data_IF_625703240462
#
_entry.id   IF_625703240462
#
_cell.length_a   1.000
_cell.length_b   1.000
_cell.length_c   1.000
_cell.angle_alpha   90.00
_cell.angle_beta   90.00
_cell.angle_gamma   90.00
#
_symmetry.space_group_name_H-M   'P 1'
#
loop_
_entity.id
_entity.type
_entity.pdbx_description
1 polymer ?
#
# COMPACT_ATOMS: atom_id res chain seq x y z
N UNK A 1 32.85 -3.97 43.37
CA UNK A 1 32.79 -4.61 44.29
C UNK A 1 31.54 -5.35 44.58
N UNK A 2 31.07 -6.91 44.18
CA UNK A 2 32.16 -8.06 44.66
C UNK A 2 31.36 -8.91 43.64
N UNK A 3 31.91 -9.67 42.72
CA UNK A 3 31.29 -11.26 42.28
C UNK A 3 31.60 -12.44 42.63
N UNK A 4 30.51 -13.04 42.93
CA UNK A 4 30.08 -14.79 43.49
C UNK A 4 30.48 -15.42 42.10
N UNK A 5 31.66 -15.89 41.54
CA UNK A 5 31.67 -17.70 41.31
C UNK A 5 31.16 -18.36 42.78
N UNK A 6 30.60 -19.24 42.29
CA UNK A 6 31.27 -20.76 41.60
C UNK A 6 30.27 -21.67 41.66
N UNK A 7 29.97 -23.07 41.26
CA UNK A 7 31.08 -24.24 41.28
C UNK A 7 30.24 -25.33 40.35
N UNK A 8 31.41 -26.21 39.66
CA UNK A 8 31.45 -27.25 38.67
C UNK A 8 31.13 -28.52 39.44
N UNK A 9 30.15 -28.95 38.01
CA UNK A 9 30.39 -30.66 38.74
C UNK A 9 29.81 -30.91 37.41
N UNK A 10 30.95 -31.97 36.60
CA UNK A 10 31.50 -33.25 35.98
C UNK A 10 30.46 -34.21 36.17
N UNK A 11 30.23 -35.09 35.38
CA UNK A 11 30.17 -36.30 34.85
C UNK A 11 30.04 -37.06 33.67
N UNK A 12 31.15 -37.44 33.12
CA UNK A 12 31.18 -38.43 32.40
C UNK A 12 30.80 -39.58 32.34
N UNK A 13 31.02 -40.87 31.14
CA UNK A 13 31.29 -42.03 31.25
C UNK A 13 30.03 -43.08 31.00
N UNK A 14 29.56 -44.22 29.96
CA UNK A 14 30.14 -45.22 29.69
C UNK A 14 29.26 -45.44 28.74
N UNK A 15 30.10 -45.77 27.29
CA UNK A 15 29.97 -46.36 26.21
C UNK A 15 29.72 -48.25 26.76
N UNK A 16 28.80 -48.60 26.16
CA UNK A 16 28.63 -50.40 25.83
C UNK A 16 28.50 -50.50 24.84
N UNK A 17 29.42 -51.16 24.09
CA UNK A 17 29.59 -51.53 22.62
C UNK A 17 29.13 -53.26 23.13
N UNK A 18 27.97 -53.61 22.22
CA UNK A 18 27.96 -55.32 22.06
C UNK A 18 27.67 -55.40 20.49
N UNK A 19 28.59 -56.14 19.65
CA UNK A 19 28.48 -56.90 18.62
C UNK A 19 27.68 -58.10 18.92
N UNK A 20 26.77 -59.05 18.18
CA UNK A 20 26.94 -60.71 17.75
C UNK A 20 26.44 -60.66 16.22
N UNK A 21 26.99 -61.38 15.81
CA UNK A 21 27.54 -61.93 14.52
C UNK A 21 26.44 -62.36 13.58
N UNK A 22 26.16 -61.88 12.61
CA UNK A 22 25.35 -63.12 11.02
C UNK A 22 24.64 -64.16 11.11
N UNK A 23 23.54 -63.64 10.06
CA UNK A 23 23.46 -65.01 9.47
C UNK A 23 22.89 -64.56 7.81
N UNK A 24 23.01 -65.73 6.82
CA UNK A 24 23.54 -65.56 5.22
C UNK A 24 22.44 -65.05 4.67
N UNK A 25 22.80 -64.06 3.63
CA UNK A 25 22.57 -64.15 2.05
C UNK A 25 20.79 -64.93 2.20
N UNK A 26 20.33 -63.85 1.09
CA UNK A 26 20.04 -64.01 -0.51
C UNK A 26 19.79 -62.96 -0.98
N UNK A 27 20.16 -62.83 -2.14
CA UNK A 27 20.22 -61.96 -3.67
C UNK A 27 18.78 -61.78 -3.99
N UNK A 28 18.11 -60.58 -4.73
CA UNK A 28 18.63 -60.10 -5.93
C UNK A 28 16.67 -59.02 -6.08
N UNK A 29 16.32 -58.05 -6.39
CA UNK A 29 16.07 -57.46 -7.07
C UNK A 29 15.78 -55.71 -6.77
N UNK A 30 16.76 -54.75 -7.68
CA UNK A 30 16.35 -53.61 -7.45
C UNK A 30 15.53 -53.10 -9.08
N UNK A 31 15.25 -52.13 -9.71
CA UNK A 31 15.08 -51.35 -8.70
C UNK A 31 13.12 -50.83 -9.24
N UNK A 32 12.20 -50.27 -8.20
CA UNK A 32 11.01 -49.42 -8.85
C UNK A 32 11.43 -48.40 -8.19
N UNK A 33 11.67 -47.52 -9.49
CA UNK A 33 11.80 -45.80 -9.29
C UNK A 33 10.39 -45.59 -8.37
N UNK A 34 11.20 -44.62 -8.09
CA UNK A 34 10.64 -43.82 -6.77
C UNK A 34 10.25 -42.56 -7.44
N UNK A 35 8.65 -42.54 -8.16
CA UNK A 35 8.33 -41.22 -8.46
C UNK A 35 8.34 -40.16 -7.42
N UNK A 36 9.40 -39.87 -7.27
CA UNK A 36 9.31 -38.26 -6.85
C UNK A 36 8.28 -37.52 -6.57
N UNK A 37 7.64 -37.95 -5.43
CA UNK A 37 6.14 -36.52 -5.79
C UNK A 37 6.90 -35.42 -5.38
N UNK A 38 6.79 -34.80 -6.35
CA UNK A 38 6.50 -33.37 -6.53
C UNK A 38 5.27 -32.59 -5.90
N UNK A 39 5.82 -32.55 -4.61
CA UNK A 39 5.00 -31.25 -4.20
C UNK A 39 4.72 -30.46 -4.67
N UNK A 40 3.34 -30.39 -5.36
CA UNK A 40 2.29 -29.76 -6.24
C UNK A 40 2.99 -27.98 -5.03
N UNK A 41 3.39 -27.42 -5.58
CA UNK A 41 3.34 -25.76 -5.02
C UNK A 41 1.89 -25.90 -5.16
N UNK A 42 1.55 -25.16 -3.77
CA UNK A 42 -0.06 -24.90 -3.42
C UNK A 42 -0.11 -23.31 -4.76
N UNK A 43 -1.05 -24.09 -5.35
CA UNK A 43 -1.50 -22.65 -6.52
C UNK A 43 -1.77 -21.72 -6.03
N UNK A 44 -0.85 -20.46 -5.83
CA UNK A 44 -0.89 -19.20 -5.02
C UNK A 44 -2.47 -19.09 -5.74
N UNK A 45 -3.55 -18.85 -4.85
CA UNK A 45 -5.02 -18.56 -4.73
C UNK A 45 -5.21 -17.20 -5.62
N UNK A 46 -5.57 -17.32 -6.71
CA UNK A 46 -5.24 -16.04 -7.85
C UNK A 46 -6.65 -15.21 -7.04
N UNK A 47 -5.89 -13.91 -7.22
CA UNK A 47 -6.51 -12.90 -7.00
C UNK A 47 -7.48 -12.47 -8.39
N UNK A 48 -8.63 -12.25 -8.09
CA UNK A 48 -10.06 -11.69 -9.02
C UNK A 48 -9.38 -9.90 -8.98
N UNK A 49 -8.45 -9.62 -10.14
CA UNK A 49 -8.60 -8.35 -10.17
C UNK A 49 -9.54 -7.23 -10.92
N UNK A 50 -10.85 -7.95 -10.69
CA UNK A 50 -11.98 -7.46 -11.86
C UNK A 50 -12.15 -6.67 -10.63
N UNK A 51 -12.82 -5.54 -10.82
CA UNK A 51 -13.07 -4.02 -9.83
C UNK A 51 -12.19 -4.10 -8.92
N UNK A 52 -10.97 -4.39 -8.80
CA UNK A 52 -10.17 -4.39 -8.02
C UNK A 52 -9.43 -2.76 -7.75
N UNK A 53 -9.96 -2.33 -6.25
CA UNK A 53 -9.90 -0.94 -6.43
C UNK A 53 -9.09 -0.47 -4.79
N UNK A 54 -8.12 -0.11 -4.95
CA UNK A 54 -7.26 0.74 -3.60
C UNK A 54 -7.73 1.80 -3.38
N UNK A 55 -7.86 2.07 -1.79
CA UNK A 55 -8.10 3.14 -1.05
C UNK A 55 -7.44 4.02 -0.18
N UNK A 56 -7.23 5.26 -0.16
CA UNK A 56 -6.51 5.76 0.76
C UNK A 56 -7.29 6.14 2.03
N UNK A 57 -6.27 6.25 3.36
CA UNK A 57 -7.33 6.35 4.59
C UNK A 57 -7.23 7.73 4.80
N UNK A 58 -7.86 8.41 4.70
CA UNK A 58 -8.58 9.90 5.33
C UNK A 58 -9.00 9.98 6.78
N UNK A 59 -8.26 11.10 7.01
CA UNK A 59 -8.79 11.34 8.48
C UNK A 59 -9.90 12.54 8.46
N UNK A 60 -11.18 12.27 9.33
CA UNK A 60 -12.14 13.27 9.34
C UNK A 60 -12.26 13.81 10.61
N UNK A 61 -12.13 15.18 10.80
CA UNK A 61 -12.09 15.83 12.47
C UNK A 61 -13.51 15.88 12.14
N UNK A 62 -14.10 15.57 13.95
CA UNK A 62 -15.46 16.07 14.29
C UNK A 62 -15.25 16.64 15.67
N UNK A 63 -15.38 17.65 15.82
CA UNK A 63 -15.26 18.79 17.12
C UNK A 63 -13.49 17.80 17.48
N UNK A 64 -13.91 17.33 18.90
CA UNK A 64 -12.95 16.88 20.02
C UNK A 64 -12.33 15.24 19.18
N UNK A 65 -13.23 14.70 18.06
CA UNK A 65 -12.37 13.62 17.47
C UNK A 65 -12.27 13.51 15.99
N UNK A 66 -11.41 12.53 16.04
CA UNK A 66 -10.39 12.35 14.74
C UNK A 66 -11.15 11.23 14.23
N UNK A 67 -12.04 10.50 13.19
CA UNK A 67 -12.60 9.78 12.87
C UNK A 67 -11.29 9.00 11.38
N UNK A 68 -10.83 7.64 11.38
CA UNK A 68 -10.32 7.19 10.19
C UNK A 68 -11.79 6.53 9.38
N UNK A 69 -11.26 7.18 8.18
CA UNK A 69 -12.61 6.94 7.33
C UNK A 69 -11.79 6.61 5.94
N UNK A 70 -12.21 5.75 5.25
CA UNK A 70 -12.27 5.12 3.46
C UNK A 70 -13.28 5.85 2.83
N UNK A 71 -13.75 6.93 1.71
CA UNK A 71 -14.05 6.99 1.11
C UNK A 71 -14.35 6.03 0.00
N UNK A 72 -15.49 5.68 -0.46
CA UNK A 72 -15.49 5.09 -1.70
C UNK A 72 -16.52 5.58 -2.64
N UNK A 73 -16.94 6.89 -2.90
CA UNK A 73 -17.66 8.20 -3.38
C UNK A 73 -16.80 8.07 -5.29
N UNK A 74 -15.34 7.63 -5.17
CA UNK A 74 -14.88 7.38 -6.91
C UNK A 74 -15.23 6.62 -7.43
N UNK A 75 -15.80 5.25 -6.72
CA UNK A 75 -16.79 4.46 -7.36
C UNK A 75 -18.24 4.07 -7.26
N UNK A 76 -18.71 4.79 -6.61
CA UNK A 76 -20.07 4.98 -6.04
C UNK A 76 -20.93 6.02 -6.40
N UNK A 77 -21.41 6.35 -7.54
CA UNK A 77 -22.30 7.18 -7.79
C UNK A 77 -23.64 8.06 -8.46
N UNK A 78 -24.33 7.05 -7.07
CA UNK A 78 -25.58 7.09 -7.01
C UNK A 78 -26.16 8.54 -6.38
N UNK A 79 -27.15 9.16 -7.21
CA UNK A 79 -27.45 10.40 -7.19
C UNK A 79 -28.30 10.60 -5.73
N UNK A 80 -28.64 9.35 -5.13
CA UNK A 80 -29.63 9.67 -3.81
C UNK A 80 -28.89 9.18 -2.81
N UNK A 81 -27.01 9.17 -2.71
CA UNK A 81 -26.96 8.35 -1.96
C UNK A 81 -26.84 8.89 -0.33
N UNK A 82 -27.63 10.07 0.00
CA UNK A 82 -28.17 10.35 1.43
C UNK A 82 -29.36 10.21 1.18
N UNK A 83 -30.63 10.36 2.49
CA UNK A 83 -31.97 10.43 2.99
C UNK A 83 -32.34 11.97 2.06
N UNK A 84 -33.26 11.76 1.39
CA UNK A 84 -33.72 13.36 0.77
C UNK A 84 -34.84 14.39 1.62
N UNK A 85 -35.15 13.37 2.63
CA UNK A 85 -35.43 14.11 3.68
C UNK A 85 -35.10 14.52 4.87
N UNK A 86 -34.10 14.27 4.64
CA UNK A 86 -32.61 14.95 5.56
C UNK A 86 -32.28 16.17 4.85
N UNK A 87 -32.22 16.01 3.54
CA UNK A 87 -31.14 17.21 3.25
C UNK A 87 -32.64 18.61 2.86
N UNK A 88 -34.02 18.13 3.00
CA UNK A 88 -35.12 19.26 2.81
C UNK A 88 -35.52 19.78 4.21
N UNK A 89 -34.47 18.89 5.38
CA UNK A 89 -34.50 19.98 6.51
C UNK A 89 -33.03 20.62 6.96
N UNK A 90 -32.32 20.55 6.12
CA UNK A 90 -30.72 21.11 6.15
C UNK A 90 -30.54 22.66 6.86
N UNK A 91 -32.08 23.64 6.71
CA UNK A 91 -32.41 24.95 7.11
C UNK A 91 -32.82 24.69 8.27
N UNK A 92 -33.47 23.65 9.20
CA UNK A 92 -33.55 23.36 10.04
C UNK A 92 -32.56 23.11 11.34
N UNK A 93 -31.82 22.00 10.74
CA UNK A 93 -30.92 21.74 11.52
C UNK A 93 -29.45 22.10 11.15
N UNK A 94 -28.64 22.20 12.70
CA UNK A 94 -27.13 23.06 13.28
C UNK A 94 -26.13 21.72 11.66
N UNK A 95 -25.30 22.61 11.75
CA UNK A 95 -24.37 22.14 10.57
C UNK A 95 -23.43 21.52 11.13
N UNK A 96 -23.10 21.50 12.25
CA UNK A 96 -22.72 20.21 12.80
C UNK A 96 -23.23 18.81 13.09
N UNK A 97 -24.59 18.87 12.65
CA UNK A 97 -25.80 17.11 12.39
C UNK A 97 -25.54 17.26 11.09
N UNK A 98 -25.66 18.61 10.31
CA UNK A 98 -25.14 17.80 8.97
C UNK A 98 -24.20 17.33 8.08
N UNK A 99 -22.79 17.34 9.09
CA UNK A 99 -21.39 17.25 8.79
C UNK A 99 -21.32 15.72 8.88
N UNK A 100 -22.29 14.83 9.62
CA UNK A 100 -22.35 13.39 9.63
C UNK A 100 -23.30 12.90 9.84
N UNK A 101 -23.37 11.71 8.74
CA UNK A 101 -24.44 11.00 8.76
C UNK A 101 -23.81 9.63 8.42
N UNK A 102 -24.45 8.52 9.74
CA UNK A 102 -24.83 7.01 9.68
C UNK A 102 -25.68 6.55 8.54
N UNK A 103 -25.30 5.33 7.81
CA UNK A 103 -26.14 5.04 7.33
C UNK A 103 -27.01 3.85 6.90
N UNK A 104 -28.25 3.94 6.89
CA UNK A 104 -29.65 2.89 7.78
C UNK A 104 -29.03 1.86 6.61
N UNK A 105 -29.62 0.35 6.85
CA UNK A 105 -29.80 -0.75 6.41
C UNK A 105 -29.54 -0.86 4.62
N UNK A 106 -30.19 0.05 4.12
CA UNK A 106 -31.50 0.45 2.91
C UNK A 106 -30.00 0.94 1.96
N UNK A 107 -29.56 2.23 2.46
CA UNK A 107 -28.34 2.88 1.85
C UNK A 107 -27.44 2.25 2.20
N UNK A 108 -26.74 1.55 2.95
CA UNK A 108 -25.62 0.80 3.16
C UNK A 108 -25.40 -0.21 1.99
N UNK A 109 -26.99 -1.09 2.01
CA UNK A 109 -27.00 -2.38 0.74
C UNK A 109 -26.63 -1.53 -0.70
N UNK A 110 -27.22 -0.74 -0.60
CA UNK A 110 -27.03 0.25 -1.93
C UNK A 110 -25.66 0.40 -2.30
N UNK A 111 -24.97 1.11 -1.82
CA UNK A 111 -23.35 2.16 -1.17
C UNK A 111 -22.75 0.35 -1.56
N UNK A 112 -23.00 -0.91 -0.57
CA UNK A 112 -22.48 -1.92 -0.89
C UNK A 112 -22.36 -2.78 -2.04
N UNK A 113 -23.69 -2.78 -2.93
CA UNK A 113 -23.99 -3.53 -4.22
C UNK A 113 -23.21 -2.74 -5.17
N UNK A 114 -23.69 -1.40 -5.24
CA UNK A 114 -22.90 -0.47 -6.04
C UNK A 114 -20.91 -0.54 -5.78
N UNK A 115 -20.76 -0.67 -4.64
CA UNK A 115 -18.97 -0.98 -4.72
C UNK A 115 -18.75 -2.39 -4.85
N UNK A 116 -19.02 -3.29 -5.36
CA UNK A 116 -19.54 -4.93 -5.85
C UNK A 116 -19.20 -5.55 -4.73
N UNK A 117 -19.06 -4.82 -2.91
CA UNK A 117 -18.80 -5.59 -2.22
C UNK A 117 -19.69 -6.14 -1.14
N UNK A 118 -20.19 -7.41 -0.29
CA UNK A 118 -20.90 -8.36 0.02
C UNK A 118 -20.63 -7.85 2.25
N UNK A 119 -21.38 -8.09 2.86
CA UNK A 119 -21.11 -7.96 4.11
C UNK A 119 -20.11 -8.95 4.79
N UNK A 120 -20.25 -10.19 3.77
CA UNK A 120 -19.21 -11.41 4.48
C UNK A 120 -17.96 -11.01 3.97
N UNK A 121 -17.72 -9.75 3.58
CA UNK A 121 -16.19 -9.25 3.03
C UNK A 121 -15.52 -8.81 3.93
N UNK A 122 -14.07 -8.14 3.82
CA UNK A 122 -13.16 -7.88 4.80
C UNK A 122 -12.45 -6.88 4.22
N UNK A 123 -12.56 -5.92 5.31
CA UNK A 123 -11.54 -5.10 4.81
C UNK A 123 -9.58 -5.42 5.25
N UNK A 124 -9.42 -4.81 4.24
CA UNK A 124 -7.97 -5.54 4.72
C UNK A 124 -6.73 -3.89 4.56
N UNK A 125 -5.91 -3.14 5.66
CA UNK A 125 -5.61 -2.63 5.57
C UNK A 125 -3.97 -3.28 5.63
N UNK A 126 -2.98 -2.37 4.73
CA UNK A 126 -1.87 -3.06 4.97
C UNK A 126 -1.27 -1.61 5.08
N UNK A 127 0.01 -1.52 6.02
CA UNK A 127 0.60 -0.77 6.27
C UNK A 127 2.02 -1.27 5.92
N UNK A 128 2.08 -0.32 4.58
CA UNK A 128 3.42 -0.87 3.33
C UNK A 128 4.67 -0.43 4.46
N UNK A 129 4.87 0.49 5.15
CA UNK A 129 5.95 0.81 5.98
C UNK A 129 6.56 -0.52 7.36
N UNK A 130 5.72 -0.84 8.16
CA UNK A 130 6.07 -1.20 8.96
C UNK A 130 5.70 -3.05 8.51
N UNK A 131 5.12 -3.49 7.03
CA UNK A 131 5.03 -4.73 6.45
C UNK A 131 3.80 -5.44 7.43
N UNK A 132 2.60 -4.70 7.97
CA UNK A 132 1.62 -5.24 9.03
C UNK A 132 0.33 -5.19 7.86
N UNK A 133 -0.41 -6.72 7.94
CA UNK A 133 -1.28 -6.43 7.37
C UNK A 133 -2.85 -6.17 8.81
N UNK A 134 -3.75 -5.43 8.61
CA UNK A 134 -4.78 -5.80 9.45
C UNK A 134 -6.22 -6.26 9.06
N UNK A 135 -7.14 -6.99 9.68
CA UNK A 135 -8.26 -7.38 8.80
C UNK A 135 -9.65 -7.11 9.46
N UNK A 136 -10.78 -6.68 8.92
CA UNK A 136 -11.62 -6.02 10.26
C UNK A 136 -12.72 -6.44 8.63
N UNK A 137 -13.51 -7.51 9.24
CA UNK A 137 -14.92 -7.81 8.87
C UNK A 137 -15.96 -6.43 8.07
N UNK A 138 -16.68 -6.39 6.75
CA UNK A 138 -17.30 -5.80 6.31
C UNK A 138 -18.59 -5.08 7.57
N UNK A 139 -19.19 -6.14 7.85
CA UNK A 139 -20.02 -6.18 8.62
C UNK A 139 -20.16 -5.50 9.82
N UNK A 140 -19.02 -5.44 10.20
CA UNK A 140 -18.41 -4.41 11.58
C UNK A 140 -18.38 -3.01 11.47
N UNK A 141 -18.34 -2.62 10.12
CA UNK A 141 -18.14 -1.34 10.21
C UNK A 141 -19.17 -0.70 10.21
N UNK A 142 -18.77 1.20 10.71
CA UNK A 142 -20.13 1.55 9.78
C UNK A 142 -20.20 2.79 8.92
N UNK A 143 -20.70 2.06 8.27
CA UNK A 143 -21.48 3.12 7.05
C UNK A 143 -21.67 4.46 7.10
N UNK A 144 -21.13 5.36 6.44
CA UNK A 144 -21.37 6.84 6.84
C UNK A 144 -21.34 7.75 5.56
N UNK A 145 -22.03 9.11 5.45
CA UNK A 145 -21.22 10.47 5.01
C UNK A 145 -20.66 11.02 5.73
N UNK A 146 -20.13 11.74 5.11
CA UNK A 146 -19.27 13.00 6.01
C UNK A 146 -19.51 13.82 4.75
N UNK A 147 -20.05 15.22 5.29
CA UNK A 147 -19.88 16.43 4.30
C UNK A 147 -18.64 16.95 4.10
N UNK A 148 -18.33 16.95 2.66
CA UNK A 148 -16.97 16.85 1.61
C UNK A 148 -16.38 18.61 2.93
N UNK A 149 -15.39 18.39 3.05
CA UNK A 149 -14.28 18.91 3.58
C UNK A 149 -14.72 20.88 3.14
N UNK A 150 -14.82 20.94 1.88
CA UNK A 150 -15.17 22.34 0.95
C UNK A 150 -16.50 22.82 1.14
N UNK A 151 -17.35 22.16 2.24
CA UNK A 151 -18.36 23.00 2.32
C UNK A 151 -18.61 23.49 3.76
N UNK A 152 -19.06 24.55 3.57
CA UNK A 152 -19.53 25.67 4.95
C UNK A 152 -20.78 25.69 5.41
N UNK A 153 -20.46 26.24 6.16
CA UNK A 153 -22.11 26.69 6.93
C UNK A 153 -22.81 27.73 6.60
N UNK A 154 -24.26 27.84 6.04
CA UNK A 154 -24.86 28.91 4.89
C UNK A 154 -24.68 28.06 3.64
N UNK A 155 -23.88 26.89 2.82
CA UNK A 155 -23.80 26.24 1.90
C UNK A 155 -25.22 25.64 1.45
N UNK A 156 -25.70 25.62 0.60
CA UNK A 156 -26.61 24.58 0.09
C UNK A 156 -25.93 23.16 -0.20
N UNK A 157 -26.42 22.19 0.78
CA UNK A 157 -25.70 20.83 0.73
C UNK A 157 -27.07 20.15 -0.03
N UNK A 158 -26.86 19.11 -0.91
CA UNK A 158 -27.25 18.11 -1.66
C UNK A 158 -26.44 16.63 -1.21
N UNK A 159 -27.14 15.88 -2.04
CA UNK A 159 -26.26 14.24 -1.83
C UNK A 159 -25.16 14.30 -1.85
N UNK A 160 -24.85 15.28 -3.64
CA UNK A 160 -23.44 15.31 -3.98
C UNK A 160 -22.20 16.01 -2.97
N UNK A 161 -22.48 16.40 -2.01
CA UNK A 161 -22.10 17.10 -1.40
C UNK A 161 -21.24 16.26 -0.35
N UNK A 162 -21.91 14.73 0.01
CA UNK A 162 -21.03 14.16 0.86
C UNK A 162 -20.36 12.86 0.01
N UNK A 163 -18.99 12.84 1.24
CA UNK A 163 -18.21 11.75 0.69
C UNK A 163 -18.51 10.50 1.15
N UNK A 164 -18.64 9.27 0.96
CA UNK A 164 -19.61 7.88 1.20
C UNK A 164 -18.78 7.31 1.86
N UNK A 165 -18.60 5.90 2.59
CA UNK A 165 -17.99 5.44 2.75
C UNK A 165 -17.75 4.64 4.71
N UNK A 166 -16.85 4.29 4.50
CA UNK A 166 -16.55 3.62 6.14
C UNK A 166 -15.71 4.15 7.46
N UNK A 167 -16.81 4.66 7.99
CA UNK A 167 -16.02 4.58 9.69
C UNK A 167 -14.92 3.41 9.67
N UNK A 168 -13.97 3.56 10.16
CA UNK A 168 -12.99 2.40 11.06
C UNK A 168 -12.60 2.67 12.06
N UNK A 169 -11.91 3.88 12.70
CA UNK A 169 -11.44 4.13 13.55
C UNK A 169 -12.51 5.38 14.82
N UNK A 170 -12.18 5.67 15.48
CA UNK A 170 -12.59 6.85 16.36
C UNK A 170 -11.46 7.68 17.66
N UNK A 171 -10.28 8.31 17.76
CA UNK A 171 -9.73 8.90 18.78
C UNK A 171 -9.67 10.08 19.00
N UNK A 172 -9.33 10.74 20.30
CA UNK A 172 -8.97 12.06 20.23
C UNK A 172 -7.79 12.16 19.86
N UNK A 173 -7.21 13.21 19.43
CA UNK A 173 -5.94 13.63 19.48
C UNK A 173 -5.13 13.27 18.16
N UNK A 174 -4.16 13.79 17.37
CA UNK A 174 -3.57 13.92 16.31
C UNK A 174 -2.64 12.57 16.06
N UNK A 175 -2.19 11.88 17.05
CA UNK A 175 -1.46 10.67 16.35
C UNK A 175 -2.06 9.53 15.58
N UNK A 176 -3.43 9.52 15.70
CA UNK A 176 -4.29 9.03 14.51
C UNK A 176 -3.94 9.15 13.00
N UNK A 177 -3.27 10.31 12.55
CA UNK A 177 -2.27 10.59 11.33
C UNK A 177 -0.90 9.44 11.12
N UNK A 178 0.00 9.31 11.97
CA UNK A 178 0.90 8.70 12.07
C UNK A 178 0.63 7.04 11.70
N UNK A 179 -0.55 6.69 12.40
CA UNK A 179 -0.99 5.68 12.25
C UNK A 179 -1.25 4.87 10.60
N UNK A 180 -1.83 5.56 10.35
CA UNK A 180 -2.65 5.47 8.86
C UNK A 180 -1.57 6.03 7.31
N UNK A 181 -0.40 7.03 7.88
CA UNK A 181 0.19 7.73 6.98
C UNK A 181 0.82 6.85 5.52
N UNK A 182 1.11 5.77 6.21
CA UNK A 182 1.52 4.40 5.07
C UNK A 182 0.80 3.34 4.93
N UNK A 183 -1.01 3.54 5.11
CA UNK A 183 -1.67 2.87 4.78
C UNK A 183 -2.57 2.66 3.77
N UNK A 184 -2.32 1.90 3.27
CA UNK A 184 -3.55 1.56 1.57
C UNK A 184 -4.78 0.52 2.00
N UNK A 185 -6.00 0.78 1.50
CA UNK A 185 -7.10 -0.12 2.20
C UNK A 185 -7.69 -0.90 0.71
N UNK A 186 -8.07 -2.08 1.06
CA UNK A 186 -8.81 -2.73 0.01
C UNK A 186 -9.69 -3.64 0.66
N UNK A 187 -11.03 -3.76 0.04
CA UNK A 187 -12.42 -4.31 0.09
C UNK A 187 -12.23 -5.69 -0.48
N UNK A 188 -12.56 -6.93 -0.22
CA UNK A 188 -13.19 -8.00 -0.70
C UNK A 188 -12.59 -9.21 -0.23
N UNK A 189 -12.88 -10.16 -0.10
CA UNK A 189 -13.44 -11.55 0.08
C UNK A 189 -11.76 -12.14 0.48
N UNK A 190 -10.35 -12.11 0.33
CA UNK A 190 -9.57 -12.43 0.18
C UNK A 190 -8.31 -11.00 0.35
N UNK A 191 -7.68 -11.28 1.08
CA UNK A 191 -6.27 -10.16 1.21
C UNK A 191 -5.20 -10.09 -0.66
N UNK A 192 -5.55 -9.24 -1.01
CA UNK A 192 -4.24 -9.06 -2.20
C UNK A 192 -3.19 -8.74 -1.62
N UNK A 193 -2.58 -8.29 -0.60
CA UNK A 193 -1.60 -7.64 -0.29
C UNK A 193 -0.67 -9.14 0.15
N UNK A 194 0.68 -8.77 -0.13
CA UNK A 194 1.92 -9.44 -0.16
C UNK A 194 2.76 -8.56 1.22
N UNK A 195 2.81 -9.51 2.28
CA UNK A 195 3.37 -9.05 3.86
C UNK A 195 5.10 -9.27 3.39
N UNK A 196 5.76 -8.00 4.15
CA UNK A 196 7.28 -8.31 4.01
C UNK A 196 8.04 -7.75 2.96
N UNK A 197 6.91 -7.88 1.98
CA UNK A 197 7.87 -7.73 0.81
C UNK A 197 8.41 -6.18 0.15
N UNK A 198 7.75 -5.06 0.73
CA UNK A 198 7.59 -3.98 1.11
C UNK A 198 8.63 -3.06 1.22
N UNK A 199 9.38 -2.39 0.90
CA UNK A 199 11.17 -1.82 1.05
C UNK A 199 11.02 -0.22 1.09
N UNK A 200 10.99 0.78 1.87
CA UNK A 200 11.75 1.62 1.86
C UNK A 200 12.70 1.75 0.69
N UNK A 201 12.74 2.89 -0.59
CA UNK A 201 13.80 2.95 -1.15
C UNK A 201 15.05 4.45 -0.60
N UNK A 202 15.99 3.66 -0.09
CA UNK A 202 17.48 4.64 -0.09
C UNK A 202 18.33 5.20 -1.02
N UNK A 203 18.05 6.15 -1.50
CA UNK A 203 18.87 6.78 -2.69
C UNK A 203 20.13 6.78 -2.46
N UNK A 204 21.25 6.22 -3.07
CA UNK A 204 22.69 6.99 -3.32
C UNK A 204 22.72 7.10 -4.34
N UNK A 205 24.14 8.34 -4.27
CA UNK A 205 24.49 9.17 -5.71
C UNK A 205 24.57 8.12 -5.99
N UNK A 206 24.41 7.79 -7.83
CA UNK A 206 25.39 7.27 -9.01
C UNK A 206 26.42 8.39 -9.50
N UNK A 207 27.08 7.17 -10.28
CA UNK A 207 28.01 8.02 -11.38
C UNK A 207 27.77 8.52 -12.25
N UNK A 208 28.81 9.60 -12.68
CA UNK A 208 28.37 10.47 -14.02
C UNK A 208 28.43 9.38 -15.31
N UNK A 209 29.29 8.21 -15.21
CA UNK A 209 28.56 7.45 -16.04
C UNK A 209 27.03 6.47 -16.34
N UNK A 210 26.49 6.15 -14.97
CA UNK A 210 25.09 5.96 -14.81
C UNK A 210 24.46 7.05 -15.53
N UNK A 211 24.46 8.39 -15.70
CA UNK A 211 23.66 9.11 -16.34
C UNK A 211 24.17 9.23 -17.81
N UNK A 212 25.07 9.56 -18.51
CA UNK A 212 25.29 9.13 -19.82
C UNK A 212 24.89 7.92 -20.51
N UNK A 213 24.78 6.85 -19.61
CA UNK A 213 24.35 5.51 -20.15
C UNK A 213 22.94 5.14 -20.49
N UNK A 214 22.48 5.83 -19.30
CA UNK A 214 20.88 5.57 -19.09
C UNK A 214 19.47 6.96 -19.25
N UNK A 215 20.19 8.39 -19.34
CA UNK A 215 19.62 8.99 -19.60
C UNK A 215 20.34 10.15 -20.59
N UNK A 216 20.87 9.87 -21.68
CA UNK A 216 21.35 10.86 -22.71
C UNK A 216 20.52 11.66 -23.22
N UNK A 217 20.92 13.16 -23.40
CA UNK A 217 20.21 13.66 -24.99
C UNK A 217 19.15 14.70 -24.28
N UNK A 218 18.85 14.65 -22.77
CA UNK A 218 17.97 15.77 -22.09
C UNK A 218 18.31 17.17 -22.90
N UNK A 219 17.35 18.00 -22.85
CA UNK A 219 17.45 19.11 -23.04
C UNK A 219 17.70 19.94 -21.72
N UNK A 220 16.73 19.57 -20.76
CA UNK A 220 16.96 19.79 -19.10
C UNK A 220 18.50 20.18 -19.26
N UNK A 221 18.69 20.85 -17.88
CA UNK A 221 20.04 20.94 -17.18
C UNK A 221 20.06 19.51 -16.35
N UNK A 222 20.99 18.49 -16.15
CA UNK A 222 20.80 17.46 -15.42
C UNK A 222 21.36 17.87 -13.68
N UNK A 223 20.49 17.49 -13.03
CA UNK A 223 20.37 17.30 -11.92
C UNK A 223 21.28 15.95 -11.37
N UNK A 224 20.69 15.53 -9.72
CA UNK A 224 21.16 14.56 -9.58
C UNK A 224 20.86 13.17 -9.82
N UNK A 225 22.02 12.17 -9.96
CA UNK A 225 21.93 10.61 -10.35
C UNK A 225 21.83 10.39 -9.08
N UNK A 226 20.85 9.05 -8.44
CA UNK A 226 20.90 8.10 -7.86
C UNK A 226 20.22 6.85 -8.31
N UNK A 227 20.69 6.08 -7.02
CA UNK A 227 20.45 4.51 -7.75
C UNK A 227 20.31 3.57 -6.62
N UNK A 228 19.70 2.70 -6.29
CA UNK A 228 19.16 2.05 -5.55
C UNK A 228 18.94 0.32 -5.91
N UNK A 229 19.39 -0.51 -5.21
CA UNK A 229 18.67 -2.08 -5.75
C UNK A 229 17.65 -2.45 -4.81
N UNK A 230 17.24 -3.76 -5.02
CA UNK A 230 16.15 -4.76 -4.81
C UNK A 230 15.58 -5.50 -5.69
N UNK A 231 16.40 -6.94 -4.67
CA UNK A 231 16.77 -8.09 -4.92
C UNK A 231 17.69 -8.04 -6.41
N UNK A 232 16.82 -8.68 -7.31
CA UNK A 232 17.84 -8.49 -8.93
C UNK A 232 18.16 -7.52 -9.65
N UNK A 233 17.04 -6.43 -8.95
CA UNK A 233 16.84 -5.30 -9.62
C UNK A 233 17.61 -4.10 -9.36
N UNK A 234 17.86 -2.96 -10.12
CA UNK A 234 18.78 -1.93 -9.97
C UNK A 234 17.70 -0.80 -10.52
N UNK A 235 17.64 0.23 -9.44
CA UNK A 235 16.77 1.30 -9.90
C UNK A 235 18.00 2.73 -9.89
N UNK A 236 17.81 3.75 -11.28
CA UNK A 236 18.59 4.83 -11.63
C UNK A 236 17.29 5.93 -11.91
N UNK A 237 17.59 6.85 -10.82
CA UNK A 237 16.99 8.01 -10.90
C UNK A 237 17.49 8.69 -11.53
N UNK A 238 17.23 9.87 -12.05
CA UNK A 238 17.80 11.04 -12.64
C UNK A 238 17.09 12.55 -12.34
N UNK A 239 17.22 13.64 -11.89
CA UNK A 239 16.61 14.67 -11.94
C UNK A 239 16.39 15.50 -12.77
N UNK A 240 16.35 16.22 -13.52
CA UNK A 240 16.20 17.03 -14.79
C UNK A 240 15.23 18.33 -13.91
N UNK A 241 16.50 19.18 -14.70
CA UNK A 241 16.25 20.84 -13.95
C UNK A 241 15.96 21.58 -15.35
N UNK A 242 14.96 22.53 -14.68
CA UNK A 242 14.33 24.27 -15.38
C UNK A 242 14.71 25.03 -14.23
N UNK A 243 14.62 26.47 -14.47
CA UNK A 243 15.03 27.83 -13.96
C UNK A 243 14.88 27.40 -12.46
N UNK A 244 13.85 26.84 -12.02
CA UNK A 244 12.72 26.95 -10.59
C UNK A 244 13.35 25.75 -9.88
N UNK A 245 13.44 24.70 -10.44
CA UNK A 245 13.82 23.32 -9.50
C UNK A 245 13.83 22.02 -11.06
N UNK A 246 13.32 20.76 -10.05
CA UNK A 246 13.36 19.57 -10.53
C UNK A 246 11.51 19.67 -11.51
N UNK A 247 12.38 19.59 -13.03
CA UNK A 247 10.68 19.92 -14.23
C UNK A 247 10.66 18.08 -14.47
N UNK A 248 11.68 17.06 -14.43
CA UNK A 248 11.39 15.64 -15.10
C UNK A 248 12.20 14.75 -13.80
N UNK A 249 11.43 14.24 -13.64
CA UNK A 249 12.23 12.95 -12.78
C UNK A 249 11.91 11.63 -13.66
N UNK A 250 13.03 10.79 -14.06
CA UNK A 250 13.36 9.86 -14.65
C UNK A 250 13.71 8.49 -14.12
N UNK A 251 12.99 7.60 -14.00
CA UNK A 251 13.18 6.52 -14.16
C UNK A 251 13.64 5.22 -14.69
N UNK A 252 14.63 4.79 -14.31
CA UNK A 252 14.90 3.09 -15.11
C UNK A 252 15.00 2.18 -14.20
N UNK A 253 14.59 1.10 -14.70
CA UNK A 253 14.68 -0.13 -13.67
C UNK A 253 15.47 -1.35 -14.67
N UNK A 254 16.69 -1.72 -14.40
CA UNK A 254 17.48 -2.75 -14.62
C UNK A 254 17.65 -4.27 -14.10
N UNK A 255 17.34 -4.85 -14.92
CA UNK A 255 17.59 -6.58 -14.28
C UNK A 255 18.59 -6.90 -13.99
N UNK A 256 19.10 -8.65 -13.61
CA UNK A 256 20.57 -9.13 -13.52
C UNK A 256 21.07 -9.12 -14.75
N UNK A 257 20.52 -9.11 -16.07
CA UNK A 257 21.35 -9.57 -16.83
C UNK A 257 21.65 -7.82 -17.90
N UNK A 258 21.26 -6.82 -16.89
CA UNK A 258 21.55 -5.78 -17.14
C UNK A 258 20.98 -4.94 -18.64
N UNK A 259 19.86 -5.17 -18.62
CA UNK A 259 18.65 -5.16 -19.29
C UNK A 259 17.56 -4.50 -18.91
N UNK A 260 17.11 -3.28 -19.78
CA UNK A 260 16.12 -2.40 -18.79
C UNK A 260 14.84 -3.06 -19.44
N UNK A 261 14.72 -3.02 -18.16
CA UNK A 261 12.96 -3.70 -18.16
C UNK A 261 12.06 -2.47 -18.18
N UNK A 262 12.39 -1.57 -17.41
CA UNK A 262 10.95 -0.43 -17.58
C UNK A 262 11.94 1.01 -17.23
N UNK A 263 10.74 2.41 -17.83
CA UNK A 263 11.17 3.35 -17.60
C UNK A 263 9.99 4.26 -17.53
N UNK A 264 10.03 5.41 -16.53
CA UNK A 264 9.00 6.00 -16.66
C UNK A 264 9.61 7.60 -16.23
N UNK A 265 9.26 8.52 -17.03
CA UNK A 265 9.31 9.99 -17.09
C UNK A 265 7.81 10.19 -15.31
N UNK A 266 8.58 10.96 -14.29
CA UNK A 266 7.21 11.98 -13.73
C UNK A 266 7.70 13.14 -14.17
N UNK A 267 6.58 13.99 -14.27
CA UNK A 267 6.33 15.43 -14.52
C UNK A 267 5.48 15.85 -13.26
N UNK A 268 5.68 17.59 -13.46
CA UNK A 268 4.69 17.78 -12.19
C UNK A 268 3.32 18.43 -13.02
N UNK A 269 2.48 18.06 -12.63
CA UNK A 269 0.78 18.26 -13.73
C UNK A 269 -0.14 18.84 -12.58
N UNK A 270 -0.52 19.89 -12.86
CA UNK A 270 -1.74 20.43 -11.54
C UNK A 270 -1.32 20.63 -10.50
N UNK A 271 -0.56 21.69 -10.65
CA UNK A 271 -0.04 21.55 -8.74
C UNK A 271 0.56 20.94 -7.94
N UNK A 272 1.11 19.37 -8.96
CA UNK A 272 2.25 18.56 -7.94
C UNK A 272 3.44 18.97 -7.76
N UNK A 273 4.02 17.96 -6.46
CA UNK A 273 5.15 18.83 -6.35
C UNK A 273 5.96 17.30 -6.30
N UNK A 274 7.16 17.71 -6.35
CA UNK A 274 8.00 16.13 -6.15
C UNK A 274 8.27 15.59 -4.91
N UNK A 275 8.07 14.55 -4.72
CA UNK A 275 8.39 14.54 -3.39
C UNK A 275 10.17 13.99 -2.77
N UNK A 276 10.82 14.66 -2.56
CA UNK A 276 12.43 14.99 -1.94
C UNK A 276 12.72 12.96 -2.23
N UNK A 277 14.12 12.60 -2.71
CA UNK A 277 14.35 11.89 -2.90
C UNK A 277 15.33 11.32 -1.12
N UNK A 278 15.05 10.58 -0.69
CA UNK A 278 15.30 10.17 0.78
C UNK A 278 16.90 9.84 0.58
N UNK A 279 17.42 10.04 0.67
CA UNK A 279 18.99 9.77 1.25
C UNK A 279 20.05 9.31 2.72
N UNK A 280 19.17 9.28 3.81
CA UNK A 280 19.58 9.14 4.65
C UNK A 280 18.24 8.54 5.68
N UNK A 281 18.56 7.11 6.20
CA UNK A 281 17.47 6.84 7.38
C UNK A 281 17.32 7.64 8.44
N UNK A 282 16.67 8.89 8.52
CA UNK A 282 16.65 9.41 9.47
C UNK A 282 15.01 8.81 10.30
N UNK A 283 15.07 8.58 11.86
CA UNK A 283 13.70 8.11 12.04
C UNK A 283 12.96 9.42 12.02
N UNK A 284 13.06 10.46 11.52
CA UNK A 284 11.90 11.49 10.86
C UNK A 284 10.63 10.48 9.81
N UNK A 285 9.67 10.75 9.88
CA UNK A 285 8.35 10.55 9.68
C UNK A 285 8.90 10.23 7.94
N UNK A 286 9.00 9.04 7.41
CA UNK A 286 9.08 8.77 6.19
C UNK A 286 7.81 8.74 5.21
N UNK A 287 7.35 10.05 5.51
CA UNK A 287 6.26 10.38 4.58
C UNK A 287 6.30 10.72 3.47
N UNK A 288 7.46 10.96 3.01
CA UNK A 288 7.96 11.60 1.18
C UNK A 288 8.45 10.30 0.29
N UNK A 289 8.86 9.11 1.31
CA UNK A 289 9.88 8.30 1.18
C UNK A 289 9.29 7.47 0.03
N UNK A 290 9.87 7.10 -1.06
CA UNK A 290 9.63 6.28 -1.91
C UNK A 290 9.39 4.84 -1.54
N UNK A 291 8.37 4.19 -2.05
CA UNK A 291 8.85 2.61 -1.81
C UNK A 291 8.56 1.92 -3.00
N UNK A 292 9.11 0.31 -3.24
CA UNK A 292 9.23 -0.24 -4.31
C UNK A 292 9.23 -1.80 -3.49
N UNK A 293 8.47 -3.05 -3.69
CA UNK A 293 8.28 -4.17 -3.31
C UNK A 293 7.14 -5.00 -4.46
N UNK A 294 6.99 -5.88 -4.01
CA UNK A 294 5.60 -7.56 -4.28
C UNK A 294 4.90 -6.19 -3.38
N UNK A 295 3.95 -5.89 -3.92
CA UNK A 295 3.01 -5.53 -3.05
C UNK A 295 1.36 -5.75 -3.42
N UNK A 296 1.03 -7.02 -4.59
CA UNK A 296 0.27 -7.80 -4.50
C UNK A 296 0.71 -9.22 -4.96
N UNK A 297 -0.20 -9.70 -4.84
CA UNK A 297 -0.13 -11.41 -4.85
C UNK A 297 -0.51 -11.96 -6.86
N UNK A 298 0.70 -12.46 -7.08
CA UNK A 298 0.20 -12.60 -9.13
C UNK A 298 0.47 -11.27 -9.45
N UNK A 299 1.28 -9.99 -9.05
CA UNK A 299 1.68 -9.37 -9.76
C UNK A 299 3.25 -8.90 -9.84
N UNK A 300 3.87 -7.71 -10.70
CA UNK A 300 5.30 -7.45 -10.70
C UNK A 300 5.10 -6.76 -9.86
N UNK A 301 6.66 -6.37 -9.26
CA UNK A 301 6.78 -5.65 -8.23
C UNK A 301 6.61 -4.06 -8.46
N UNK A 302 6.52 -3.23 -7.60
CA UNK A 302 5.76 -1.54 -7.56
C UNK A 302 6.45 -0.85 -7.49
N UNK A 303 6.24 0.60 -8.02
CA UNK A 303 7.08 1.78 -7.29
C UNK A 303 6.45 2.80 -7.39
N UNK A 304 6.86 3.84 -6.31
CA UNK A 304 5.38 4.45 -6.28
C UNK A 304 5.96 5.98 -5.00
N UNK A 305 5.18 6.71 -5.06
CA UNK A 305 5.01 8.20 -4.11
C UNK A 305 6.11 8.96 -4.49
N UNK A 306 6.45 9.34 -5.83
CA UNK A 306 7.43 10.19 -6.38
C UNK A 306 7.10 11.45 -6.79
N UNK A 307 5.82 11.50 -6.95
CA UNK A 307 5.01 12.98 -6.69
C UNK A 307 4.24 13.09 -5.46
N UNK A 308 3.88 14.54 -5.14
CA UNK A 308 2.85 14.65 -4.22
C UNK A 308 1.44 15.66 -5.13
N UNK A 309 0.21 14.75 -5.32
CA UNK A 309 -0.52 15.69 -6.07
C UNK A 309 -1.30 16.67 -5.42
N UNK A 310 -1.33 17.95 -5.63
CA UNK A 310 -1.74 19.16 -4.92
C UNK A 310 -3.87 18.37 -5.40
N UNK A 311 -3.79 18.36 -6.88
CA UNK A 311 -5.36 17.95 -7.36
C UNK A 311 -4.87 16.64 -7.67
N UNK A 312 -5.76 15.30 -8.04
CA UNK A 312 -5.86 14.26 -8.23
C UNK A 312 -5.18 13.11 -6.77
N UNK A 313 -5.26 11.94 -7.53
CA UNK A 313 -5.03 11.12 -6.13
C UNK A 313 -3.74 10.18 -6.42
N UNK A 314 -3.00 9.63 -5.62
CA UNK A 314 -1.61 8.90 -5.83
C UNK A 314 -1.97 7.84 -6.77
N UNK A 315 -0.78 7.35 -7.54
CA UNK A 315 -1.25 6.21 -8.51
C UNK A 315 0.06 5.17 -7.81
N UNK A 316 0.00 3.55 -7.84
CA UNK A 316 0.88 2.70 -7.63
C UNK A 316 0.98 2.40 -9.21
N UNK A 317 2.89 2.29 -9.37
CA UNK A 317 3.46 2.00 -11.01
C UNK A 317 3.95 0.76 -10.65
N UNK A 318 3.51 -0.37 -11.47
CA UNK A 318 3.83 -1.59 -11.81
C UNK A 318 5.16 -1.35 -12.54
N UNK A 319 6.18 -2.37 -11.88
CA UNK A 319 7.36 -2.88 -13.07
C UNK A 319 6.87 -3.96 -14.24
N UNK A 320 6.03 -3.24 -14.73
CA UNK A 320 6.11 -3.90 -16.19
C UNK A 320 5.63 -3.27 -17.77
N UNK A 321 5.60 -3.55 -18.54
CA UNK A 321 5.62 -3.17 -19.97
C UNK A 321 4.14 -2.91 -20.58
N UNK A 322 3.40 -3.46 -19.73
CA UNK A 322 1.52 -3.99 -20.56
C UNK A 322 0.85 -2.21 -19.99
N UNK A 323 0.72 -2.62 -18.75
CA UNK A 323 0.13 -2.05 -17.83
C UNK A 323 0.69 -1.03 -16.33
N UNK A 324 0.66 0.10 -16.28
CA UNK A 324 2.23 0.38 -15.26
C UNK A 324 1.66 0.83 -13.83
N UNK A 325 0.03 1.28 -14.42
CA UNK A 325 -0.34 2.29 -13.24
C UNK A 325 -2.11 1.72 -12.12
N UNK A 326 -1.92 1.64 -11.71
CA UNK A 326 -2.84 1.67 -10.69
C UNK A 326 -3.38 2.67 -9.69
N UNK A 327 -3.87 3.85 -9.77
CA UNK A 327 -4.95 5.06 -9.15
C UNK A 327 -5.38 4.83 -7.82
N UNK A 328 -4.80 4.98 -6.67
CA UNK A 328 -5.31 5.29 -5.10
C UNK A 328 -6.24 5.92 -4.78
N UNK A 329 -7.76 5.28 -4.68
CA UNK A 329 -9.34 6.01 -4.91
C UNK A 329 -8.90 6.93 -3.60
N UNK A 330 -9.11 8.40 -3.55
CA UNK A 330 -9.05 9.50 -2.37
C UNK A 330 -9.87 9.81 -2.48
N UNK A 331 -11.02 9.95 -3.01
CA UNK A 331 -12.19 10.84 -3.00
C UNK A 331 -11.68 12.34 -3.36
N UNK A 332 -11.11 12.65 -4.83
CA UNK A 332 -10.64 13.88 -5.06
C UNK A 332 -11.76 14.86 -5.64
N UNK A 333 -12.22 15.28 -5.09
CA UNK A 333 -13.76 16.50 -5.42
C UNK A 333 -12.71 18.10 -5.46
N UNK A 334 -11.73 18.23 -5.94
CA UNK A 334 -10.98 18.90 -6.71
C UNK A 334 -11.16 19.22 -8.65
#
# INVERSE_FOLDING_TARGET
MKINTALVLLCSQLMIISCKKDDKKTVQNQPAIVKDSVKTATKEEEIDFKNFNIFNVSIMQRKELMDTFISVSDIYNEKNAVPADFLKKQKELPFEKMSYIELDASYRKKMLDGIHITENDSLYLYNYQTNKLQKTPVNKLKAVAYLSPYMGEGDEIDSESYMLGFQIDTQKGTNIFDKYMNVIAYFGSKSPFVENQMKMIKWEKAGPDIQKKYFPGSTHKYGGTYQYKYGNLTYYVQDLLEEYGTEERKLVVINDHNEKIFEKTFTIEDGAEFNPLEKTGSEETNYYAQWTGILFKGKAPVVFNFTAPSFGCPAITFLDKEKTELTIHCDNRH
#
